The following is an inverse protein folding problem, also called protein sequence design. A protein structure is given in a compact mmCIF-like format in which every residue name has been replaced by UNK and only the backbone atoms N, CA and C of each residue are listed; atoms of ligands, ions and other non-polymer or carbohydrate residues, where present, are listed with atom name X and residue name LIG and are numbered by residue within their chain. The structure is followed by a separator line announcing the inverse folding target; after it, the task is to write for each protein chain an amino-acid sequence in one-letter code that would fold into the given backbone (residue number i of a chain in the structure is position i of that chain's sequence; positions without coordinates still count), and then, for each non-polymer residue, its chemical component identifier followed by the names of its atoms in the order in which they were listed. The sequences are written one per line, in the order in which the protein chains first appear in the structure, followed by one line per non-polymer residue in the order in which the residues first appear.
data_IF_953709350948
#
_entry.id   IF_953709350948
#
_cell.length_a   1.000
_cell.length_b   1.000
_cell.length_c   1.000
_cell.angle_alpha   90.00
_cell.angle_beta   90.00
_cell.angle_gamma   90.00
#
_symmetry.space_group_name_H-M   'P 1'
#
loop_
_entity.id
_entity.type
_entity.pdbx_description
1 polymer ?
#
# COMPACT_ATOMS: atom_id res chain seq x y z
N UNK A 1 -16.66 17.20 -16.92
CA UNK A 1 -16.77 17.51 -15.41
C UNK A 1 -17.81 17.38 -14.38
N UNK A 2 -18.08 16.07 -13.87
CA UNK A 2 -19.12 16.35 -12.81
C UNK A 2 -19.31 17.36 -11.50
N UNK A 3 -20.40 17.96 -11.61
CA UNK A 3 -20.37 19.10 -10.39
C UNK A 3 -21.83 18.66 -9.54
N UNK A 4 -21.20 19.24 -8.33
CA UNK A 4 -22.67 19.54 -7.28
C UNK A 4 -23.08 20.97 -6.97
N UNK A 5 -25.11 20.35 -6.96
CA UNK A 5 -25.62 21.77 -6.76
C UNK A 5 -25.68 21.30 -5.32
N UNK A 6 -25.61 22.15 -4.48
CA UNK A 6 -25.66 22.47 -3.01
C UNK A 6 -26.51 23.27 -2.81
N UNK A 7 -28.05 23.21 -2.21
CA UNK A 7 -28.91 24.00 -2.11
C UNK A 7 -29.01 23.62 -0.22
N UNK A 8 -28.83 25.07 0.66
CA UNK A 8 -28.66 24.93 1.43
C UNK A 8 -29.38 25.81 2.62
N UNK A 9 -29.92 25.87 3.55
CA UNK A 9 -31.48 26.36 4.27
C UNK A 9 -32.28 25.83 5.01
N UNK A 10 -32.12 23.99 4.54
CA UNK A 10 -32.74 22.83 5.24
C UNK A 10 -32.24 22.60 6.36
N UNK A 11 -33.38 22.04 7.39
CA UNK A 11 -32.53 21.62 8.66
C UNK A 11 -32.61 20.02 8.21
N UNK A 12 -31.11 19.55 8.16
CA UNK A 12 -31.41 17.94 7.84
C UNK A 12 -31.91 16.99 9.10
N UNK A 13 -32.21 15.92 9.10
CA UNK A 13 -33.02 14.77 9.55
C UNK A 13 -33.01 13.80 8.77
N UNK A 14 -32.08 12.21 9.78
CA UNK A 14 -31.75 11.17 8.94
C UNK A 14 -31.20 10.33 9.69
N UNK A 15 -30.50 9.23 9.18
CA UNK A 15 -29.36 8.49 9.70
C UNK A 15 -28.29 8.52 8.76
N UNK A 16 -26.85 8.60 9.29
CA UNK A 16 -26.01 8.49 8.23
C UNK A 16 -25.03 7.13 8.89
N UNK A 17 -24.94 6.35 8.09
CA UNK A 17 -24.35 5.22 7.93
C UNK A 17 -22.73 5.34 7.27
N UNK A 18 -21.68 5.39 7.85
CA UNK A 18 -20.43 5.49 7.35
C UNK A 18 -20.03 4.09 6.62
N UNK A 19 -19.24 4.11 5.59
CA UNK A 19 -18.77 2.87 5.45
C UNK A 19 -17.66 3.16 5.94
N UNK A 20 -16.49 1.62 5.06
CA UNK A 20 -15.01 1.91 5.95
C UNK A 20 -14.14 2.91 5.66
N UNK A 21 -12.93 3.38 6.53
CA UNK A 21 -12.28 4.00 6.10
C UNK A 21 -11.21 3.90 4.80
N UNK A 22 -10.89 4.62 3.66
CA UNK A 22 -10.20 4.23 2.64
C UNK A 22 -9.02 4.68 3.45
N UNK A 23 -8.11 4.96 3.79
CA UNK A 23 -6.99 5.23 4.56
C UNK A 23 -6.81 4.05 5.40
N UNK A 24 -7.35 3.28 6.08
CA UNK A 24 -7.26 2.43 6.74
C UNK A 24 -7.06 1.02 6.05
N UNK A 25 -8.04 0.83 5.20
CA UNK A 25 -7.91 -0.08 3.79
C UNK A 25 -7.26 -0.44 3.42
N UNK A 26 -6.38 0.41 2.72
CA UNK A 26 -5.47 0.42 1.70
C UNK A 26 -3.88 0.31 2.80
N UNK A 27 -3.90 0.01 3.97
CA UNK A 27 -2.96 -0.15 5.30
C UNK A 27 -3.42 -2.02 4.94
N UNK A 28 -4.28 -2.48 5.13
CA UNK A 28 -4.81 -3.69 5.59
C UNK A 28 -4.78 -4.68 4.12
N UNK A 29 -4.85 -3.95 3.11
CA UNK A 29 -5.59 -4.83 1.94
C UNK A 29 -3.55 -4.79 1.92
N UNK A 30 -2.12 -4.39 1.97
CA UNK A 30 -1.06 -4.62 1.63
C UNK A 30 -0.32 -5.73 2.48
N UNK A 31 -0.97 -5.52 4.30
CA UNK A 31 -1.17 -6.31 4.89
C UNK A 31 -1.19 -7.88 4.67
N UNK A 32 -2.03 -8.24 3.70
CA UNK A 32 -2.36 -9.26 3.26
C UNK A 32 -0.85 -10.30 2.37
N UNK A 33 0.06 -9.46 2.09
CA UNK A 33 1.27 -10.07 1.48
C UNK A 33 2.34 -10.27 2.55
N UNK A 34 1.67 -10.02 3.98
CA UNK A 34 2.73 -10.65 4.71
C UNK A 34 2.44 -12.44 5.19
N UNK A 35 1.63 -12.95 4.72
CA UNK A 35 0.98 -14.54 5.03
C UNK A 35 0.61 -15.08 3.98
N UNK A 36 0.56 -16.46 3.38
CA UNK A 36 0.29 -17.10 2.52
C UNK A 36 -1.40 -17.59 2.47
N UNK A 37 -1.73 -17.61 4.03
CA UNK A 37 -3.06 -17.85 4.60
C UNK A 37 -4.05 -17.03 4.01
N UNK A 38 -5.30 -17.39 3.87
CA UNK A 38 -6.39 -16.30 3.30
C UNK A 38 -7.10 -15.77 4.44
N UNK A 39 -6.66 -14.58 4.05
CA UNK A 39 -7.09 -13.34 5.13
C UNK A 39 -8.49 -12.43 4.35
N UNK A 40 -9.53 -12.66 5.59
CA UNK A 40 -11.08 -12.28 5.39
C UNK A 40 -10.88 -10.60 5.68
N UNK A 41 -11.31 -9.54 4.85
CA UNK A 41 -11.44 -8.49 5.05
C UNK A 41 -12.95 -7.84 5.04
N UNK A 42 -13.47 -7.20 5.84
CA UNK A 42 -15.20 -7.17 5.84
C UNK A 42 -15.72 -5.49 5.92
N UNK A 43 -15.96 -5.01 5.07
CA UNK A 43 -16.33 -3.70 5.64
C UNK A 43 -15.93 -2.27 4.42
N UNK A 44 -15.11 -3.20 3.50
CA UNK A 44 -14.14 -2.60 2.33
C UNK A 44 -15.42 -1.77 1.65
N UNK A 45 -14.51 -0.15 1.95
CA UNK A 45 -15.31 0.35 1.03
C UNK A 45 -15.16 0.83 -0.77
N UNK A 46 -16.69 0.45 -1.16
CA UNK A 46 -15.83 1.00 -2.94
C UNK A 46 -16.03 2.19 -3.20
N UNK A 47 -14.63 2.12 -3.63
CA UNK A 47 -14.31 3.45 -3.70
C UNK A 47 -12.99 2.91 -4.26
N UNK A 48 -12.95 4.09 -5.90
CA UNK A 48 -11.52 4.29 -7.09
C UNK A 48 -10.13 3.79 -6.48
N UNK A 49 -9.73 4.11 -5.12
CA UNK A 49 -8.54 4.31 -4.70
C UNK A 49 -8.27 2.54 -4.42
N UNK A 50 -9.37 1.51 -3.61
CA UNK A 50 -9.64 1.10 -2.77
C UNK A 50 -9.23 -0.32 -4.21
N UNK A 51 -10.14 -0.15 -5.02
CA UNK A 51 -10.42 -1.13 -6.12
C UNK A 51 -9.14 -1.29 -7.49
N UNK A 52 -8.23 -0.41 -7.53
CA UNK A 52 -7.13 -0.04 -8.00
C UNK A 52 -6.28 -1.03 -7.10
N UNK A 53 -6.20 -0.71 -5.70
CA UNK A 53 -5.31 -1.24 -4.87
C UNK A 53 -5.35 -2.90 -4.80
N UNK A 54 -6.93 -3.16 -4.96
CA UNK A 54 -7.44 -4.49 -4.89
C UNK A 54 -6.49 -5.18 -6.45
N UNK A 55 -6.63 -4.57 -7.42
CA UNK A 55 -6.58 -5.03 -8.71
C UNK A 55 -5.10 -5.03 -8.61
N UNK A 56 -4.16 -4.09 -8.12
CA UNK A 56 -2.64 -4.26 -7.87
C UNK A 56 -2.16 -5.65 -7.40
N UNK A 57 -3.00 -5.78 -6.41
CA UNK A 57 -3.04 -7.19 -5.36
C UNK A 57 -3.09 -8.47 -6.53
N UNK A 58 -4.38 -7.99 -7.05
CA UNK A 58 -4.32 -9.52 -7.90
C UNK A 58 -3.38 -9.63 -8.87
N UNK A 59 -2.67 -8.38 -9.52
CA UNK A 59 -1.58 -8.59 -10.69
C UNK A 59 -0.38 -9.35 -10.16
N UNK A 60 0.03 -9.18 -8.81
CA UNK A 60 0.79 -9.41 -8.08
C UNK A 60 1.13 -11.00 -7.84
N UNK A 61 -0.27 -11.75 -8.27
CA UNK A 61 -0.85 -13.08 -8.01
C UNK A 61 -1.50 -13.35 -6.70
N UNK A 62 -1.77 -12.40 -5.65
CA UNK A 62 -2.92 -12.65 -5.00
C UNK A 62 -4.50 -13.29 -5.18
N UNK A 63 -4.84 -13.82 -5.18
CA UNK A 63 -6.02 -14.73 -5.26
C UNK A 63 -7.06 -13.75 -4.58
N UNK A 64 -8.52 -13.15 -5.38
CA UNK A 64 -9.00 -12.25 -4.62
C UNK A 64 -10.42 -12.95 -5.00
N UNK A 65 -11.30 -13.15 -3.44
CA UNK A 65 -12.53 -13.80 -4.02
C UNK A 65 -13.53 -12.45 -3.19
N UNK A 66 -14.42 -12.16 -4.14
CA UNK A 66 -15.14 -11.21 -3.90
C UNK A 66 -16.61 -12.55 -3.28
N UNK A 67 -16.92 -11.77 -1.63
CA UNK A 67 -17.91 -13.10 -0.69
C UNK A 67 -19.35 -12.40 -0.86
N UNK A 68 -19.47 -10.65 -1.21
CA UNK A 68 -20.22 -9.92 -0.90
C UNK A 68 -20.10 -8.27 -0.85
N UNK A 69 -20.57 -7.46 -1.44
CA UNK A 69 -20.68 -6.11 -0.97
C UNK A 69 -19.40 -5.56 0.07
N UNK A 70 -18.49 -5.52 -0.01
CA UNK A 70 -17.45 -4.75 0.99
C UNK A 70 -17.06 -5.96 1.76
N UNK A 71 -16.92 -7.25 0.93
CA UNK A 71 -16.61 -8.40 1.90
C UNK A 71 -15.51 -9.45 1.05
N UNK A 72 -14.49 -9.70 1.07
CA UNK A 72 -13.34 -10.25 0.30
C UNK A 72 -12.49 -10.93 1.07
N UNK A 73 -12.01 -12.03 0.26
CA UNK A 73 -10.96 -13.32 0.89
C UNK A 73 -9.64 -12.87 -0.09
N UNK A 74 -8.26 -12.36 0.68
CA UNK A 74 -7.19 -12.55 -0.29
C UNK A 74 -6.45 -13.95 0.34
N UNK A 75 -5.71 -14.42 -0.86
CA UNK A 75 -4.46 -15.48 -0.54
C UNK A 75 -3.43 -15.01 -1.33
N UNK A 76 -2.18 -14.61 -0.84
CA UNK A 76 -1.09 -14.60 -0.98
C UNK A 76 0.33 -15.42 -0.94
N UNK A 77 -0.48 -16.72 -1.76
CA UNK A 77 0.10 -17.95 -1.81
C UNK A 77 1.41 -18.35 -2.96
N UNK A 78 0.98 -17.44 -4.30
CA UNK A 78 1.75 -17.71 -5.43
C UNK A 78 2.67 -15.55 -5.43
N UNK A 79 3.14 -15.13 -4.82
CA UNK A 79 3.62 -14.07 -5.54
C UNK A 79 4.28 -14.02 -6.04
N UNK A 80 3.95 -13.17 -8.04
CA UNK A 80 5.22 -13.02 -8.86
C UNK A 80 6.13 -11.63 -8.21
N UNK A 81 7.04 -11.71 -7.39
CA UNK A 81 8.04 -10.99 -7.00
C UNK A 81 8.83 -10.16 -8.33
N UNK A 82 9.04 -10.25 -9.55
CA UNK A 82 9.25 -9.98 -10.88
C UNK A 82 8.13 -9.15 -11.46
N UNK A 83 6.89 -9.15 -10.83
CA UNK A 83 5.62 -8.18 -11.36
C UNK A 83 6.42 -6.63 -10.90
N UNK A 84 7.02 -6.51 -10.27
CA UNK A 84 7.54 -4.99 -9.60
C UNK A 84 7.91 -4.07 -10.89
N UNK A 85 8.99 -4.87 -11.49
CA UNK A 85 9.52 -4.55 -12.42
C UNK A 85 9.18 -4.11 -13.93
N UNK A 86 7.23 -4.92 -13.92
CA UNK A 86 6.64 -5.14 -14.82
C UNK A 86 6.33 -3.26 -15.66
N UNK A 87 6.02 -3.06 -16.86
CA UNK A 87 5.57 -1.77 -16.85
C UNK A 87 4.25 -1.61 -16.51
N UNK A 88 3.52 -2.80 -16.24
CA UNK A 88 1.89 -3.00 -15.95
C UNK A 88 2.21 -2.20 -14.03
N UNK A 89 2.94 -2.71 -13.77
CA UNK A 89 2.88 -2.22 -12.43
C UNK A 89 3.46 -0.84 -12.21
N UNK A 90 4.27 -0.24 -13.02
CA UNK A 90 4.89 0.60 -13.39
C UNK A 90 3.55 1.72 -13.38
N UNK A 91 2.83 1.50 -14.57
CA UNK A 91 1.65 2.38 -14.70
C UNK A 91 0.58 2.61 -13.93
N UNK A 92 0.48 0.98 -13.08
CA UNK A 92 -0.74 1.15 -12.26
C UNK A 92 -0.50 1.90 -10.85
N UNK A 93 0.95 1.36 -10.30
CA UNK A 93 1.69 2.00 -9.03
C UNK A 93 1.74 3.47 -9.02
N UNK A 94 2.00 3.98 -9.85
CA UNK A 94 2.04 5.33 -10.44
C UNK A 94 0.72 6.08 -10.52
N UNK A 95 -0.26 5.40 -10.36
CA UNK A 95 -1.39 6.00 -10.64
C UNK A 95 -2.24 5.78 -8.89
N UNK A 96 -1.59 5.46 -8.36
CA UNK A 96 -2.38 5.62 -6.79
C UNK A 96 -0.49 5.68 -6.02
N UNK A 97 -1.13 6.53 -5.06
CA UNK A 97 -0.35 6.85 -4.00
C UNK A 97 -0.14 6.09 -2.85
N UNK A 98 -1.01 5.41 -2.39
CA UNK A 98 -1.15 4.19 -1.64
C UNK A 98 -0.35 3.21 -2.05
N UNK A 99 0.14 2.94 -3.33
CA UNK A 99 0.90 1.76 -3.92
C UNK A 99 2.14 1.90 -2.80
N UNK A 100 2.20 2.65 -2.47
CA UNK A 100 4.22 2.59 -1.63
C UNK A 100 3.77 1.78 -0.36
N UNK A 101 2.67 2.02 0.24
CA UNK A 101 2.26 0.50 0.86
C UNK A 101 2.78 -0.51 0.82
N UNK A 102 2.89 -1.26 -0.35
CA UNK A 102 3.13 -2.69 -0.85
C UNK A 102 4.65 -2.89 -0.48
N UNK A 103 5.57 -1.84 -0.04
CA UNK A 103 6.76 -1.68 -0.31
C UNK A 103 7.66 -2.88 1.05
N UNK A 104 6.87 -2.46 2.24
CA UNK A 104 7.28 -2.97 3.28
C UNK A 104 6.85 -4.36 3.48
N UNK A 105 5.28 -4.66 3.35
CA UNK A 105 5.68 -6.72 3.27
C UNK A 105 6.09 -7.04 1.87
N UNK A 106 6.48 -6.50 1.17
CA UNK A 106 7.21 -7.14 -0.04
C UNK A 106 8.92 -6.93 0.45
N UNK A 107 9.19 -5.89 0.56
CA UNK A 107 10.66 -6.32 1.32
C UNK A 107 10.89 -6.86 2.44
N UNK A 108 9.82 -7.34 3.58
CA UNK A 108 9.94 -8.45 5.24
C UNK A 108 9.50 -9.71 4.30
N UNK A 109 9.03 -9.61 3.44
CA UNK A 109 8.62 -11.14 2.97
C UNK A 109 9.40 -11.75 1.80
N UNK A 110 9.78 -11.20 1.03
CA UNK A 110 10.24 -11.26 -0.52
C UNK A 110 12.01 -10.61 -0.55
N UNK A 111 12.32 -10.22 -0.04
CA UNK A 111 13.83 -8.91 0.34
C UNK A 111 13.54 -7.95 -0.47
N UNK A 112 12.59 -7.70 -1.40
CA UNK A 112 12.21 -6.30 -2.26
C UNK A 112 11.27 -5.56 -2.25
N UNK A 113 11.34 -4.77 -2.01
CA UNK A 113 10.05 -3.92 -2.49
C UNK A 113 10.50 -2.67 -3.38
N UNK A 114 9.87 -2.62 -4.30
CA UNK A 114 10.29 -1.76 -5.00
C UNK A 114 8.79 -0.71 -5.88
N UNK A 115 8.73 0.48 -6.15
CA UNK A 115 7.69 1.74 -6.41
C UNK A 115 7.83 2.32 -7.56
N UNK A 116 7.16 2.77 -8.39
CA UNK A 116 7.26 3.56 -9.34
C UNK A 116 7.46 5.45 -8.81
N UNK A 117 7.70 5.93 -9.68
CA UNK A 117 7.40 8.02 -8.82
C UNK A 117 6.00 7.96 -8.30
N UNK A 118 5.43 7.90 -7.46
CA UNK A 118 3.82 7.81 -7.39
C UNK A 118 3.24 9.13 -7.59
N UNK A 119 2.02 8.85 -8.48
CA UNK A 119 1.00 9.65 -8.38
C UNK A 119 0.52 9.64 -7.64
N UNK A 120 -1.17 10.36 -7.85
CA UNK A 120 -2.01 10.68 -7.11
C UNK A 120 -2.10 12.09 -7.18
N UNK A 121 -3.24 12.81 -6.61
CA UNK A 121 -3.74 14.03 -6.44
C UNK A 121 -2.11 15.48 -6.16
N UNK A 122 -2.33 16.66 -6.76
CA UNK A 122 -1.46 17.18 -6.36
C UNK A 122 -2.17 18.55 -5.47
N UNK A 123 -1.57 17.30 -4.30
CA UNK A 123 -2.17 18.52 -2.78
C UNK A 123 -0.88 19.22 -2.62
N UNK A 124 0.13 19.18 -3.12
CA UNK A 124 1.39 19.68 -2.50
C UNK A 124 2.57 18.72 -2.74
N UNK A 125 3.56 18.90 -2.30
CA UNK A 125 5.02 17.79 -1.84
C UNK A 125 4.91 16.98 -0.73
N UNK A 126 4.79 15.77 -0.48
CA UNK A 126 4.54 14.80 0.07
C UNK A 126 5.58 13.93 -0.04
N UNK A 127 6.58 13.92 1.39
CA UNK A 127 7.94 13.35 1.05
C UNK A 127 7.26 11.31 0.90
N UNK A 128 8.36 10.58 0.01
CA UNK A 128 8.58 9.50 1.12
C UNK A 128 10.04 8.76 1.41
N UNK A 129 10.89 9.57 1.63
CA UNK A 129 11.86 9.55 2.18
C UNK A 129 11.45 9.07 3.25
N UNK A 130 10.91 9.69 4.12
CA UNK A 130 10.40 8.80 5.73
C UNK A 130 10.27 7.39 5.52
N UNK A 131 9.29 6.84 4.46
CA UNK A 131 9.61 5.35 4.11
C UNK A 131 10.74 4.70 4.00
N UNK A 132 11.49 5.10 3.47
CA UNK A 132 12.81 4.57 2.75
C UNK A 132 13.90 4.71 3.98
N UNK A 133 13.81 5.78 4.93
CA UNK A 133 14.94 5.80 5.82
C UNK A 133 14.70 5.23 6.29
N UNK A 134 13.22 4.19 7.01
CA UNK A 134 13.03 3.62 7.80
C UNK A 134 13.14 1.96 7.81
N UNK A 135 13.48 1.36 6.52
CA UNK A 135 13.79 0.89 6.11
C UNK A 135 15.22 0.47 6.01
N UNK A 136 16.13 1.27 5.74
CA UNK A 136 17.56 1.54 5.74
C UNK A 136 17.75 1.10 7.51
N UNK A 137 17.11 1.57 8.35
CA UNK A 137 17.31 1.52 9.36
C UNK A 137 16.91 -0.14 10.02
N UNK A 138 16.13 -0.56 9.44
CA UNK A 138 16.11 -2.13 9.13
C UNK A 138 17.67 -2.80 8.82
N UNK A 139 18.33 -2.21 8.34
CA UNK A 139 19.07 -3.07 7.30
C UNK A 139 19.08 -3.00 5.72
N UNK A 140 17.92 -2.54 5.27
CA UNK A 140 17.78 -2.56 4.00
C UNK A 140 18.38 -1.59 3.08
N UNK A 141 19.03 -1.80 1.99
CA UNK A 141 19.31 -0.84 0.92
C UNK A 141 19.06 -0.08 -0.13
N UNK A 142 19.19 1.20 0.00
CA UNK A 142 18.05 2.13 -0.63
C UNK A 142 18.58 1.39 -2.65
N UNK A 143 17.77 1.14 -3.33
CA UNK A 143 18.01 1.34 -4.85
C UNK A 143 17.11 2.26 -5.58
N UNK A 144 18.11 2.81 -6.41
CA UNK A 144 17.35 3.72 -7.57
C UNK A 144 17.35 3.56 -8.84
N UNK A 145 16.95 3.25 -9.49
CA UNK A 145 16.77 2.80 -11.27
C UNK A 145 16.51 3.80 -11.51
N UNK A 146 17.53 4.72 -12.41
CA UNK A 146 17.48 6.39 -13.14
C UNK A 146 16.33 5.97 -14.02
N UNK A 147 16.98 4.97 -15.16
CA UNK A 147 16.22 4.90 -16.79
C UNK A 147 14.66 3.86 -16.44
N UNK A 148 15.00 3.23 -14.90
CA UNK A 148 13.54 2.58 -15.11
C UNK A 148 12.32 3.01 -14.07
N UNK A 149 13.04 4.60 -13.39
CA UNK A 149 12.24 5.83 -12.19
C UNK A 149 11.92 4.85 -11.79
N UNK A 150 12.19 3.80 -10.69
CA UNK A 150 12.00 3.18 -9.77
C UNK A 150 12.54 3.72 -8.64
N UNK A 151 11.56 3.70 -7.54
CA UNK A 151 12.58 3.25 -6.15
C UNK A 151 12.19 2.60 -5.51
N UNK A 152 13.22 2.11 -4.96
CA UNK A 152 13.05 0.67 -4.05
C UNK A 152 14.01 0.28 -3.01
N UNK A 153 14.19 -0.98 -1.72
CA UNK A 153 14.44 -1.26 -1.14
C UNK A 153 15.16 -2.52 -1.59
N UNK A 154 16.11 -3.27 -1.05
CA UNK A 154 16.34 -4.21 -0.97
C UNK A 154 16.76 -4.66 0.59
N UNK A 155 16.52 -6.28 1.07
CA UNK A 155 16.80 -6.54 2.22
C UNK A 155 18.32 -7.40 1.91
N UNK A 156 18.86 -7.52 3.07
CA UNK A 156 20.26 -8.13 2.99
C UNK A 156 19.91 -9.43 3.18
N UNK A 157 21.14 -10.34 2.56
CA UNK A 157 21.09 -11.69 2.40
C UNK A 157 20.66 -12.43 3.70
N UNK A 158 21.37 -11.87 4.98
CA UNK A 158 21.15 -12.56 6.32
C UNK A 158 19.80 -11.67 6.95
N UNK A 159 18.79 -10.79 5.98
CA UNK A 159 17.29 -10.17 6.68
C UNK A 159 17.67 -9.51 6.90
N UNK A 160 16.29 -8.91 7.64
CA UNK A 160 16.15 -7.04 8.14
C UNK A 160 16.67 -7.15 9.62
N UNK A 161 16.96 -6.55 10.27
CA UNK A 161 17.65 -6.31 12.20
C UNK A 161 16.50 -5.35 12.67
N UNK A 162 15.71 -6.04 14.00
CA UNK A 162 15.54 -4.92 14.65
C UNK A 162 16.18 -3.90 14.95
N UNK A 163 15.43 -2.65 15.04
CA UNK A 163 16.35 -1.45 15.36
C UNK A 163 15.16 -0.41 16.14
N UNK A 164 15.94 0.19 16.69
CA UNK A 164 15.50 1.45 17.93
C UNK A 164 15.29 2.57 16.30
N UNK A 165 13.60 2.88 15.81
CA UNK A 165 13.61 3.69 15.20
C UNK A 165 12.66 4.97 16.07
N UNK A 166 13.19 6.28 15.49
CA UNK A 166 12.15 7.63 15.78
C UNK A 166 12.38 8.02 14.43
N UNK A 167 10.99 8.13 13.63
CA UNK A 167 10.97 8.87 12.45
C UNK A 167 10.64 11.05 12.75
N UNK A 168 11.62 11.34 11.41
CA UNK A 168 11.76 12.28 11.58
C UNK A 168 10.44 13.22 11.18
N UNK A 169 9.17 12.82 11.03
CA UNK A 169 8.18 13.49 11.20
C UNK A 169 6.93 12.28 11.29
N UNK A 170 5.72 12.56 12.06
CA UNK A 170 4.62 12.12 12.25
C UNK A 170 4.16 11.70 10.35
N UNK A 171 4.08 10.47 10.46
CA UNK A 171 3.70 9.89 9.37
C UNK A 171 2.63 8.77 9.49
N UNK A 172 1.42 8.66 9.04
CA UNK A 172 0.48 7.75 9.38
C UNK A 172 0.87 6.12 8.28
N UNK A 173 1.12 7.11 6.87
CA UNK A 173 1.87 5.42 6.24
C UNK A 173 3.21 5.32 6.40
N UNK A 174 4.05 5.91 6.53
CA UNK A 174 5.29 5.37 7.42
C UNK A 174 5.15 4.27 8.40
N UNK A 175 4.72 5.01 9.27
CA UNK A 175 4.46 4.24 10.77
C UNK A 175 3.99 2.35 10.18
N UNK A 176 3.07 2.57 9.07
CA UNK A 176 2.41 1.49 9.06
C UNK A 176 3.05 0.83 8.44
N UNK A 177 4.00 0.94 7.02
CA UNK A 177 4.77 0.16 6.42
C UNK A 177 5.76 -0.29 7.09
N UNK A 178 6.45 0.26 8.24
CA UNK A 178 7.88 -0.22 8.99
C UNK A 178 6.68 -0.96 9.80
N UNK A 179 5.72 -1.38 10.62
CA UNK A 179 5.23 -2.36 10.91
C UNK A 179 4.92 -3.34 10.30
N UNK A 180 4.17 -3.42 8.98
CA UNK A 180 4.28 -4.49 8.07
C UNK A 180 5.64 -5.17 8.14
N UNK A 181 7.04 -4.37 7.82
CA UNK A 181 8.41 -4.62 7.66
C UNK A 181 8.95 -5.72 8.88
N UNK A 182 8.19 -4.74 10.11
CA UNK A 182 8.81 -5.31 11.38
C UNK A 182 7.97 -6.69 11.84
N UNK A 183 6.76 -6.98 11.04
CA UNK A 183 6.59 -8.31 11.86
C UNK A 183 7.22 -9.28 11.57
N UNK A 184 7.83 -9.62 10.43
CA UNK A 184 8.77 -10.72 9.71
C UNK A 184 10.30 -10.58 10.15
N UNK A 185 11.05 -9.45 11.34
CA UNK A 185 12.38 -8.85 10.82
C UNK A 185 12.60 -9.83 12.08
#
# INVERSE_FOLDING_TARGET
MASFRITGGIALKGDVHPQGAKNEVLQILCAVLLTDETVRITNIPDIVDVNKLIEILGDFGVRVAKNGPGDYSFTADAIDVDFLFGETYKKKGASLRGSVMVVGPMLARFGKGYIPKPGGDKIGRRRLDTHFEVFMKLGAKFVYEEGAHFYGVEAPADGLKGAYILLDEPSVTGTANIVMAAVLT
#
